data_IF_042406468239
#
_entry.id   IF_042406468239
#
_cell.length_a   1.000
_cell.length_b   1.000
_cell.length_c   1.000
_cell.angle_alpha   90.00
_cell.angle_beta   90.00
_cell.angle_gamma   90.00
#
_symmetry.space_group_name_H-M   'P 1'
#
loop_
_entity.id
_entity.type
_entity.pdbx_description
1 polymer ?
#
# COMPACT_ATOMS: atom_id res chain seq x y z
N UNK A 1 20.27 22.80 38.36
CA UNK A 1 21.45 22.23 38.07
C UNK A 1 22.18 20.63 38.05
N UNK A 2 22.07 19.97 39.01
CA UNK A 2 22.30 18.89 39.24
C UNK A 2 21.93 17.99 37.99
N UNK A 3 21.24 18.15 37.30
CA UNK A 3 20.52 16.98 36.60
C UNK A 3 21.24 17.48 35.01
N UNK A 4 21.15 19.06 34.18
CA UNK A 4 22.09 19.36 33.53
C UNK A 4 23.36 19.13 33.43
N UNK A 5 24.21 19.18 34.76
CA UNK A 5 26.19 18.86 35.12
C UNK A 5 25.62 17.67 34.78
N UNK A 6 25.03 16.63 34.97
CA UNK A 6 24.94 15.23 34.57
C UNK A 6 24.85 14.81 33.29
N UNK A 7 24.03 15.83 32.94
CA UNK A 7 23.40 15.73 31.21
C UNK A 7 24.67 16.24 30.28
N UNK A 8 25.38 16.35 31.07
CA UNK A 8 26.89 17.37 30.13
C UNK A 8 27.75 16.38 29.85
N UNK A 9 27.98 15.72 31.79
CA UNK A 9 29.26 14.56 31.90
C UNK A 9 28.63 13.78 31.12
N UNK A 10 27.52 13.43 30.71
CA UNK A 10 27.08 11.83 30.02
C UNK A 10 27.75 12.44 28.35
N UNK A 11 27.22 13.16 28.00
CA UNK A 11 27.40 13.74 26.62
C UNK A 11 28.72 14.00 26.75
N UNK A 12 30.07 14.23 27.29
CA UNK A 12 31.52 14.52 27.14
C UNK A 12 31.66 13.41 26.89
N UNK A 13 31.35 12.31 27.90
CA UNK A 13 31.88 10.27 27.88
C UNK A 13 30.97 10.27 26.10
N UNK A 14 30.29 10.29 25.72
CA UNK A 14 29.44 9.86 24.18
C UNK A 14 30.66 10.71 23.06
N UNK A 15 30.83 11.77 23.04
CA UNK A 15 31.73 13.01 22.28
C UNK A 15 33.45 12.44 22.39
N UNK A 16 33.62 11.51 23.75
CA UNK A 16 34.72 10.29 23.76
C UNK A 16 34.66 9.23 22.93
N UNK A 17 33.34 8.38 22.34
CA UNK A 17 33.26 7.58 21.97
C UNK A 17 32.59 6.04 22.76
N UNK A 18 32.43 6.59 23.79
CA UNK A 18 31.87 6.03 24.93
C UNK A 18 30.23 6.08 24.57
N UNK A 19 29.93 5.02 23.86
CA UNK A 19 27.92 5.19 23.76
C UNK A 19 27.35 4.05 24.77
N UNK A 20 28.09 3.35 25.16
CA UNK A 20 27.18 2.91 26.54
C UNK A 20 26.37 3.27 27.49
N UNK A 21 27.39 4.41 27.92
CA UNK A 21 26.25 5.46 28.91
C UNK A 21 24.73 5.91 28.36
N UNK A 22 24.82 5.84 26.94
CA UNK A 22 23.18 6.55 26.41
C UNK A 22 22.17 6.03 27.42
N UNK A 23 22.12 4.79 28.11
CA UNK A 23 21.07 4.34 28.80
C UNK A 23 20.41 5.59 29.64
N UNK A 24 21.70 5.89 30.28
CA UNK A 24 21.23 7.01 31.50
C UNK A 24 21.00 8.34 31.24
N UNK A 25 20.99 8.99 29.73
CA UNK A 25 20.00 9.82 28.99
C UNK A 25 18.46 9.59 29.03
N UNK A 26 18.44 8.10 28.94
CA UNK A 26 16.46 7.57 29.04
C UNK A 26 16.45 7.88 31.00
N UNK A 27 16.96 7.55 31.65
CA UNK A 27 16.95 7.52 32.74
C UNK A 27 16.83 9.33 33.06
N UNK A 28 17.82 10.23 32.71
CA UNK A 28 17.26 11.75 32.64
C UNK A 28 16.40 12.02 32.10
N UNK A 29 15.99 11.75 31.07
CA UNK A 29 14.54 12.20 30.21
C UNK A 29 13.20 11.56 30.93
N UNK A 30 13.43 10.72 32.20
CA UNK A 30 12.01 10.02 32.68
C UNK A 30 12.14 10.84 33.59
N UNK A 31 13.47 11.02 34.44
CA UNK A 31 13.33 12.18 35.54
C UNK A 31 12.30 13.34 35.59
N UNK A 32 12.58 14.19 34.26
CA UNK A 32 11.81 15.07 33.54
C UNK A 32 12.11 16.49 34.71
N UNK A 33 13.10 16.22 34.88
CA UNK A 33 14.31 17.54 35.51
C UNK A 33 15.32 18.66 34.80
N UNK A 34 15.23 18.42 33.27
CA UNK A 34 15.95 18.58 32.12
C UNK A 34 14.85 19.73 31.76
N UNK A 35 15.60 20.69 31.40
CA UNK A 35 15.41 22.26 30.75
C UNK A 35 14.63 21.91 29.08
N UNK A 36 13.90 22.63 27.96
CA UNK A 36 13.74 22.18 26.68
C UNK A 36 15.22 21.83 25.83
N UNK A 37 16.16 22.68 26.20
CA UNK A 37 17.20 22.66 25.94
C UNK A 37 18.20 21.12 25.84
N UNK A 38 17.86 20.91 26.96
CA UNK A 38 18.13 19.83 27.69
C UNK A 38 17.74 18.43 27.12
N UNK A 39 16.23 18.49 26.93
CA UNK A 39 15.75 17.44 26.75
C UNK A 39 15.94 17.18 24.93
N UNK A 40 16.06 18.19 24.39
CA UNK A 40 16.34 18.00 22.89
C UNK A 40 17.62 17.33 22.44
N UNK A 41 19.06 17.96 23.84
CA UNK A 41 20.31 17.38 23.49
C UNK A 41 20.05 16.15 23.99
N UNK A 42 19.55 15.27 25.04
CA UNK A 42 19.50 13.85 25.02
C UNK A 42 18.55 12.90 24.13
N UNK A 43 17.64 13.73 23.76
CA UNK A 43 17.19 13.33 22.36
C UNK A 43 17.66 13.21 20.82
N UNK A 44 18.71 13.97 20.82
CA UNK A 44 19.82 14.17 20.13
C UNK A 44 20.76 13.04 20.20
N UNK A 45 21.20 12.98 21.25
CA UNK A 45 22.16 11.84 21.82
C UNK A 45 21.92 10.60 21.69
N UNK A 46 20.76 10.49 22.43
CA UNK A 46 19.76 9.07 21.94
C UNK A 46 19.94 8.47 20.75
N UNK A 47 19.62 9.37 19.36
CA UNK A 47 19.70 9.30 18.24
C UNK A 47 21.18 8.78 17.30
N UNK A 48 21.95 9.20 17.83
CA UNK A 48 23.61 9.05 18.05
C UNK A 48 23.78 7.68 18.47
N UNK A 49 23.39 7.38 19.46
CA UNK A 49 23.75 6.09 20.29
C UNK A 49 23.25 4.81 19.21
N UNK A 50 21.99 4.86 18.01
CA UNK A 50 21.14 3.34 17.75
C UNK A 50 22.00 3.60 16.32
N UNK A 51 22.03 2.35 15.71
CA UNK A 51 21.80 2.56 14.32
C UNK A 51 20.24 2.20 13.66
N UNK A 52 19.37 1.96 14.40
CA UNK A 52 18.34 1.92 14.02
C UNK A 52 17.89 2.83 13.59
N UNK A 53 17.02 3.43 12.27
CA UNK A 53 16.96 4.64 11.57
C UNK A 53 15.31 5.26 11.80
N UNK A 54 14.61 4.20 12.27
CA UNK A 54 13.53 3.90 13.16
C UNK A 54 13.31 5.02 14.16
N UNK A 55 14.16 4.27 15.17
CA UNK A 55 14.42 4.83 16.52
C UNK A 55 15.08 6.24 16.36
N UNK A 56 16.17 6.45 15.68
CA UNK A 56 16.68 7.98 15.33
C UNK A 56 15.71 9.02 14.78
N UNK A 57 14.53 8.42 13.77
CA UNK A 57 13.82 9.32 13.60
C UNK A 57 12.39 10.08 14.47
N UNK A 58 12.59 8.82 15.47
CA UNK A 58 11.43 8.89 16.94
C UNK A 58 11.97 9.86 17.77
N UNK A 59 13.47 9.86 18.20
CA UNK A 59 14.20 10.77 19.23
C UNK A 59 14.71 11.91 18.68
N UNK A 60 14.25 11.92 17.15
CA UNK A 60 15.18 13.42 16.63
C UNK A 60 13.54 14.44 16.23
N UNK A 61 12.52 13.59 16.00
CA UNK A 61 11.19 14.14 16.46
C UNK A 61 10.95 14.72 17.54
N UNK A 62 11.05 14.15 19.18
CA UNK A 62 11.04 14.44 20.25
C UNK A 62 11.91 15.61 20.38
N UNK A 63 13.07 15.65 19.62
CA UNK A 63 14.07 16.61 20.13
C UNK A 63 13.49 17.57 19.55
N UNK A 64 12.96 18.11 18.29
CA UNK A 64 12.19 18.91 17.57
C UNK A 64 10.87 19.61 18.39
N UNK A 65 10.53 19.07 19.08
CA UNK A 65 9.46 19.64 19.57
C UNK A 65 9.82 20.47 20.90
N UNK A 66 10.99 20.03 21.25
CA UNK A 66 11.46 20.91 22.72
C UNK A 66 12.16 21.81 21.68
N UNK A 67 12.69 22.09 20.58
CA UNK A 67 13.61 22.76 20.19
C UNK A 67 13.23 22.94 18.87
N UNK A 68 12.13 24.13 17.86
CA UNK A 68 11.54 23.78 16.87
C UNK A 68 12.38 24.78 16.11
N UNK A 69 13.01 25.66 16.28
CA UNK A 69 13.91 26.15 15.08
C UNK A 69 15.35 26.17 14.91
N UNK A 70 15.71 24.96 16.04
CA UNK A 70 17.12 24.07 15.80
C UNK A 70 17.12 23.11 14.14
N UNK A 71 17.88 24.03 13.44
CA UNK A 71 18.19 23.80 11.97
C UNK A 71 18.92 22.30 11.86
N UNK A 72 19.65 22.07 12.63
CA UNK A 72 20.30 20.87 12.95
C UNK A 72 19.74 19.58 12.81
N UNK A 73 18.64 19.66 14.32
CA UNK A 73 17.55 18.80 14.05
C UNK A 73 16.49 18.51 12.91
N UNK A 74 16.39 19.60 12.26
CA UNK A 74 15.63 19.96 11.11
C UNK A 74 16.24 19.14 10.12
N UNK A 75 17.28 19.16 9.89
CA UNK A 75 18.32 18.78 8.91
C UNK A 75 18.73 17.34 9.23
N UNK A 76 18.82 16.95 10.29
CA UNK A 76 18.92 15.22 10.59
C UNK A 76 17.44 14.63 10.20
N UNK A 77 16.42 15.35 10.46
CA UNK A 77 15.46 14.60 10.14
C UNK A 77 15.16 14.50 8.82
N UNK A 78 15.57 15.44 8.41
CA UNK A 78 15.20 15.48 6.87
C UNK A 78 16.42 14.26 6.38
N UNK A 79 17.96 14.09 6.33
CA UNK A 79 18.51 13.54 6.50
C UNK A 79 17.72 12.00 6.34
N UNK A 80 17.49 11.56 7.58
CA UNK A 80 16.67 10.21 7.66
C UNK A 80 15.77 9.79 7.12
N UNK A 81 14.84 11.23 6.42
CA UNK A 81 13.47 10.57 5.67
C UNK A 81 14.39 10.49 4.29
N UNK A 82 15.21 10.87 3.63
CA UNK A 82 16.10 10.62 2.64
C UNK A 82 17.09 9.27 2.64
N UNK A 83 17.74 9.15 4.49
CA UNK A 83 18.32 7.72 4.11
C UNK A 83 17.25 6.47 4.30
N UNK A 84 15.80 6.69 4.23
CA UNK A 84 15.39 5.30 4.05
C UNK A 84 16.21 4.59 3.19
N UNK A 85 16.71 2.92 3.13
CA UNK A 85 16.90 2.63 1.93
C UNK A 85 16.59 2.75 0.88
N UNK A 86 16.69 3.59 -0.03
CA UNK A 86 16.49 4.08 -1.50
C UNK A 86 16.96 2.36 -2.45
N UNK A 87 15.88 1.60 -2.13
CA UNK A 87 16.08 0.39 -2.73
C UNK A 87 16.88 0.94 -3.80
N UNK A 88 17.41 -0.07 -4.65
CA UNK A 88 18.28 0.33 -5.22
C UNK A 88 17.77 0.94 -6.29
N UNK A 89 18.12 2.53 -6.66
CA UNK A 89 17.61 3.09 -7.80
C UNK A 89 17.22 2.09 -8.81
N UNK A 90 15.53 1.95 -9.00
CA UNK A 90 15.69 0.57 -9.88
C UNK A 90 16.14 1.97 -11.68
N UNK A 91 16.73 0.95 -11.96
CA UNK A 91 17.60 1.55 -14.16
C UNK A 91 16.12 3.01 -14.06
N UNK A 92 16.61 4.35 -14.40
CA UNK A 92 15.79 5.80 -13.94
C UNK A 92 14.40 4.77 -15.29
N UNK A 93 13.11 4.56 -14.29
CA UNK A 93 12.13 4.37 -14.50
C UNK A 93 11.99 4.33 -16.06
N UNK A 94 11.34 3.85 -16.94
CA UNK A 94 11.27 4.27 -18.16
C UNK A 94 10.02 5.56 -18.24
N UNK A 95 10.72 6.74 -18.75
CA UNK A 95 9.62 7.94 -18.48
C UNK A 95 8.57 7.53 -20.26
N UNK A 96 7.37 7.55 -19.66
CA UNK A 96 6.73 7.07 -21.05
C UNK A 96 6.01 8.68 -21.13
N UNK A 97 6.04 9.09 -22.74
CA UNK A 97 5.46 10.34 -23.37
C UNK A 97 3.64 10.42 -23.00
N UNK A 98 3.02 10.94 -22.72
CA UNK A 98 2.13 11.63 -22.14
C UNK A 98 0.37 11.16 -23.58
N UNK A 99 0.84 10.50 -24.08
CA UNK A 99 -0.42 9.81 -25.01
C UNK A 99 -0.76 8.45 -24.48
N UNK A 100 -2.30 8.08 -24.45
CA UNK A 100 -2.66 7.23 -24.06
C UNK A 100 -1.73 5.77 -24.57
N UNK A 101 -1.02 5.42 -23.64
CA UNK A 101 -0.08 3.97 -23.56
C UNK A 101 -0.82 2.81 -22.94
N UNK A 102 -1.06 1.85 -23.62
CA UNK A 102 -1.64 0.39 -22.96
C UNK A 102 -0.65 0.07 -21.96
N UNK A 103 -0.64 0.07 -20.75
CA UNK A 103 -0.50 -1.18 -19.88
C UNK A 103 -0.90 -2.07 -19.85
N UNK A 104 0.11 -3.29 -20.21
CA UNK A 104 -1.02 -4.69 -20.17
C UNK A 104 -0.60 -5.06 -18.96
N UNK A 105 -0.92 -5.77 -18.61
CA UNK A 105 -1.39 -6.92 -17.12
C UNK A 105 -1.29 -8.53 -17.62
N UNK A 106 -0.04 -8.99 -17.61
CA UNK A 106 0.59 -10.82 -17.80
C UNK A 106 0.49 -11.14 -16.35
N UNK A 107 -0.13 -12.19 -16.22
CA UNK A 107 0.62 -13.39 -15.07
C UNK A 107 -0.97 -13.58 -14.05
N UNK A 108 -2.11 -12.99 -14.44
CA UNK A 108 -3.07 -12.65 -13.28
C UNK A 108 -3.87 -14.39 -13.87
N UNK A 109 -4.37 -14.60 -12.67
CA UNK A 109 -5.13 -15.61 -12.80
C UNK A 109 -6.48 -15.91 -13.45
N UNK A 110 -6.88 -14.96 -14.40
CA UNK A 110 -7.91 -14.57 -14.69
C UNK A 110 -7.70 -14.27 -16.56
N UNK A 111 -6.54 -14.65 -17.02
CA UNK A 111 -5.99 -13.91 -17.96
C UNK A 111 -5.16 -12.18 -18.10
N UNK A 112 -5.00 -11.88 -19.27
CA UNK A 112 -4.47 -10.78 -19.39
C UNK A 112 -5.59 -9.65 -19.15
N UNK A 113 -5.39 -8.09 -18.80
CA UNK A 113 -6.28 -7.36 -18.23
C UNK A 113 -5.02 -5.90 -18.92
N UNK A 114 -5.80 -4.78 -19.00
CA UNK A 114 -5.51 -3.34 -19.49
C UNK A 114 -5.21 -2.70 -18.20
N UNK A 115 -4.65 -1.83 -17.82
CA UNK A 115 -4.26 -0.50 -17.00
C UNK A 115 -4.47 0.34 -17.15
N UNK A 116 -4.44 1.41 -16.23
CA UNK A 116 -4.24 2.73 -16.47
C UNK A 116 -3.54 3.54 -15.48
N UNK A 117 -2.33 4.44 -15.91
CA UNK A 117 -2.14 5.18 -14.69
C UNK A 117 -3.44 6.36 -14.02
N UNK A 118 -3.50 6.25 -12.84
CA UNK A 118 -3.68 7.08 -11.45
C UNK A 118 -2.97 7.68 -11.04
N UNK A 119 -1.74 8.04 -11.10
CA UNK A 119 -0.70 8.40 -10.28
C UNK A 119 0.53 8.51 -11.15
N UNK A 120 1.28 9.67 -11.20
CA UNK A 120 2.61 9.94 -12.23
C UNK A 120 3.39 9.16 -11.43
N UNK A 121 3.88 8.57 -10.29
CA UNK A 121 4.65 7.88 -9.33
C UNK A 121 4.47 6.65 -10.50
N UNK A 122 3.71 5.62 -10.59
CA UNK A 122 3.45 4.50 -11.24
C UNK A 122 2.37 3.90 -11.08
N UNK A 123 1.62 4.47 -9.69
CA UNK A 123 -0.03 3.68 -9.32
C UNK A 123 -0.76 3.40 -10.76
N UNK A 124 -0.89 2.09 -10.72
CA UNK A 124 -1.79 1.83 -12.00
C UNK A 124 -3.29 1.26 -11.27
N UNK A 125 -4.72 1.63 -11.86
CA UNK A 125 -5.45 1.19 -11.98
C UNK A 125 -5.85 -0.19 -13.19
N UNK A 126 -6.37 -1.35 -12.51
CA UNK A 126 -7.26 -2.61 -13.37
C UNK A 126 -8.09 -3.05 -12.48
N UNK A 127 -8.68 -4.28 -12.95
CA UNK A 127 -9.51 -5.03 -12.85
C UNK A 127 -9.40 -6.27 -11.73
N UNK A 128 -9.90 -6.12 -10.86
CA UNK A 128 -9.45 -7.14 -9.65
C UNK A 128 -9.73 -8.20 -9.92
N UNK A 129 -10.48 -8.48 -10.81
CA UNK A 129 -10.53 -10.14 -11.54
C UNK A 129 -9.83 -10.81 -11.80
N UNK A 130 -8.43 -9.85 -13.32
CA UNK A 130 -7.73 -10.55 -13.85
C UNK A 130 -6.73 -10.82 -13.03
N UNK A 131 -6.43 -10.40 -12.31
CA UNK A 131 -5.04 -10.79 -10.99
C UNK A 131 -5.36 -11.75 -10.12
N UNK A 132 -6.68 -12.08 -9.72
CA UNK A 132 -7.28 -13.28 -8.66
C UNK A 132 -6.34 -13.23 -7.45
N UNK A 133 -6.07 -14.05 -6.78
CA UNK A 133 -4.85 -13.74 -5.59
C UNK A 133 -3.00 -13.09 -5.64
N UNK A 134 -2.86 -12.96 -7.14
CA UNK A 134 -1.60 -12.56 -6.97
C UNK A 134 -1.05 -11.41 -6.57
N UNK A 135 0.08 -11.22 -5.86
CA UNK A 135 0.71 -10.22 -5.32
C UNK A 135 1.77 -9.64 -6.02
N UNK A 136 2.38 -10.61 -7.21
CA UNK A 136 3.24 -10.09 -7.80
C UNK A 136 2.82 -10.13 -9.28
N UNK A 137 2.84 -8.97 -10.18
CA UNK A 137 1.80 -8.69 -11.89
C UNK A 137 2.79 -8.94 -12.75
N UNK A 138 3.41 -9.26 -14.04
CA UNK A 138 3.67 -8.59 -14.93
C UNK A 138 3.08 -7.69 -15.88
N UNK A 139 3.97 -6.62 -15.47
CA UNK A 139 3.39 -5.34 -16.53
C UNK A 139 4.05 -5.20 -17.60
N UNK A 140 3.46 -5.22 -18.66
CA UNK A 140 3.95 -5.42 -19.67
C UNK A 140 3.49 -4.26 -20.71
N UNK A 141 4.52 -3.46 -21.45
CA UNK A 141 4.69 -2.19 -22.33
C UNK A 141 4.42 -2.40 -23.60
N UNK A 142 3.87 -1.77 -24.38
CA UNK A 142 3.53 -1.38 -25.87
C UNK A 142 4.76 -1.73 -26.38
N UNK A 143 6.13 -1.07 -26.07
CA UNK A 143 6.95 -1.49 -26.97
C UNK A 143 8.18 -2.65 -26.40
N UNK A 144 6.70 -3.50 -25.76
CA UNK A 144 6.99 -4.71 -25.46
C UNK A 144 8.28 -5.01 -23.94
N UNK A 145 8.56 -4.00 -23.41
CA UNK A 145 8.97 -3.94 -22.21
C UNK A 145 8.21 -4.59 -20.82
N UNK A 146 9.17 -5.65 -20.34
CA UNK A 146 8.20 -6.45 -18.99
C UNK A 146 8.81 -6.11 -18.04
N UNK A 147 8.02 -5.43 -16.59
CA UNK A 147 8.07 -5.27 -15.56
C UNK A 147 7.46 -5.80 -14.28
N UNK A 148 8.00 -6.10 -13.18
CA UNK A 148 7.14 -6.36 -12.10
C UNK A 148 6.71 -5.26 -11.11
N UNK A 149 5.17 -5.86 -11.60
CA UNK A 149 4.49 -4.98 -10.45
C UNK A 149 4.35 -5.72 -9.15
N UNK A 150 3.61 -4.59 -8.23
CA UNK A 150 3.16 -5.08 -6.64
C UNK A 150 1.88 -4.72 -6.79
N UNK A 151 1.05 -5.70 -5.82
CA UNK A 151 -0.34 -5.28 -6.05
C UNK A 151 -0.20 -4.41 -4.88
N UNK A 152 -0.75 -3.19 -4.55
CA UNK A 152 -0.97 -2.49 -3.67
C UNK A 152 -2.39 -2.55 -2.25
N UNK A 153 -3.00 -2.50 -3.36
CA UNK A 153 -4.84 -2.94 -2.73
C UNK A 153 -5.98 -3.65 -3.98
N UNK A 154 -7.12 -3.88 -3.74
CA UNK A 154 -8.02 -4.42 -4.16
C UNK A 154 -8.85 -3.94 -3.65
N UNK A 155 -10.11 -3.78 -4.14
CA UNK A 155 -11.60 -3.65 -3.67
C UNK A 155 -12.22 -4.65 -4.78
N UNK A 156 -12.82 -5.40 -4.28
CA UNK A 156 -13.32 -6.77 -4.81
C UNK A 156 -14.50 -6.64 -5.21
N UNK A 157 -14.94 -5.75 -4.32
CA UNK A 157 -16.91 -5.22 -4.80
C UNK A 157 -16.93 -4.27 -5.81
N UNK A 158 -16.05 -3.61 -6.35
CA UNK A 158 -16.07 -2.72 -7.59
C UNK A 158 -15.21 -3.30 -8.36
N UNK A 159 -14.54 -4.31 -8.27
CA UNK A 159 -13.92 -5.30 -9.30
C UNK A 159 -12.45 -4.13 -9.81
N UNK A 160 -12.19 -3.34 -8.84
CA UNK A 160 -10.68 -2.48 -8.40
C UNK A 160 -9.77 -2.92 -7.82
N UNK A 161 -8.36 -3.36 -8.85
CA UNK A 161 -7.09 -3.31 -8.16
C UNK A 161 -5.83 -2.13 -8.54
N UNK A 162 -5.16 -1.61 -7.45
CA UNK A 162 -4.38 -0.92 -7.78
C UNK A 162 -2.58 -1.73 -7.58
N UNK A 163 -2.22 -1.26 -8.50
CA UNK A 163 -0.79 -1.89 -8.75
C UNK A 163 0.02 -0.92 -8.50
N UNK A 164 1.49 -0.84 -8.15
CA UNK A 164 2.50 -0.04 -8.41
C UNK A 164 3.83 -0.65 -9.50
N UNK A 165 3.71 0.09 -10.43
CA UNK A 165 4.76 -0.14 -11.15
C UNK A 165 6.04 0.65 -10.97
N UNK A 166 7.11 0.13 -11.33
CA UNK A 166 8.45 0.66 -11.41
C UNK A 166 8.48 1.79 -12.16
N UNK A 167 7.12 2.58 -12.69
CA UNK A 167 6.84 3.55 -13.89
C UNK A 167 6.88 5.08 -13.65
N UNK A 168 7.27 6.11 -14.49
CA UNK A 168 6.94 7.25 -14.15
C UNK A 168 6.24 7.87 -15.65
N UNK A 169 5.00 8.17 -15.34
CA UNK A 169 4.37 9.20 -16.20
C UNK A 169 4.86 10.32 -16.96
N UNK A 170 5.47 10.75 -17.99
CA UNK A 170 5.53 12.20 -18.39
C UNK A 170 4.46 12.89 -18.73
N UNK A 171 4.51 14.01 -18.18
CA UNK A 171 3.23 15.17 -18.64
C UNK A 171 1.96 14.90 -17.15
N UNK A 172 1.24 15.50 -17.73
CA UNK A 172 -0.16 15.08 -16.59
C UNK A 172 -1.26 14.37 -17.28
N UNK A 173 -2.22 13.56 -16.22
CA UNK A 173 -3.04 12.42 -16.82
C UNK A 173 -4.44 13.29 -17.23
N UNK A 174 -4.51 12.88 -18.58
CA UNK A 174 -5.51 13.81 -18.75
C UNK A 174 -7.18 13.68 -18.58
N UNK A 175 -7.49 13.80 -17.21
CA UNK A 175 -8.79 12.80 -16.70
C UNK A 175 -9.82 13.79 -16.90
N UNK A 176 -10.98 13.58 -17.36
CA UNK A 176 -12.16 13.98 -17.65
C UNK A 176 -13.25 14.48 -16.13
N UNK A 177 -13.52 15.81 -16.41
CA UNK A 177 -14.42 16.21 -15.47
C UNK A 177 -15.83 15.45 -15.04
N UNK A 178 -16.03 15.09 -13.79
CA UNK A 178 -17.50 14.25 -13.38
C UNK A 178 -18.43 14.96 -13.82
N UNK A 179 -18.32 16.58 -14.58
CA UNK A 179 -20.03 17.13 -14.91
C UNK A 179 -19.96 17.36 -16.68
N UNK A 180 -19.19 16.73 -17.14
CA UNK A 180 -18.54 17.11 -19.12
C UNK A 180 -19.55 15.97 -19.41
N UNK A 181 -19.91 14.83 -19.08
CA UNK A 181 -20.19 13.13 -19.86
C UNK A 181 -21.90 13.27 -20.03
N UNK A 182 -22.51 13.36 -21.22
CA UNK A 182 -23.71 13.41 -21.76
C UNK A 182 -23.92 11.69 -22.54
N UNK A 183 -24.69 11.30 -21.85
CA UNK A 183 -25.37 9.89 -22.48
C UNK A 183 -25.79 10.16 -23.95
N UNK A 184 -25.06 9.02 -24.80
CA UNK A 184 -24.62 9.02 -26.38
C UNK A 184 -23.94 9.41 -26.55
N UNK A 185 -22.95 10.44 -25.81
CA UNK A 185 -21.16 10.36 -26.00
C UNK A 185 -20.21 9.23 -26.74
N UNK A 186 -19.55 9.23 -28.02
CA UNK A 186 -18.48 8.41 -28.19
C UNK A 186 -17.39 8.21 -27.05
N UNK A 187 -17.48 6.62 -26.94
CA UNK A 187 -16.60 6.28 -26.21
C UNK A 187 -15.26 5.22 -26.57
N UNK A 188 -14.10 5.56 -26.31
CA UNK A 188 -13.27 4.10 -27.08
C UNK A 188 -12.51 3.69 -25.53
N UNK A 189 -12.62 2.09 -25.24
CA UNK A 189 -12.22 1.32 -24.74
C UNK A 189 -10.73 0.64 -25.27
N UNK A 190 -10.17 0.64 -24.42
CA UNK A 190 -8.59 0.22 -24.92
C UNK A 190 -8.18 -1.30 -24.16
N UNK A 191 -7.59 -2.01 -24.93
CA UNK A 191 -7.47 -4.00 -24.45
C UNK A 191 -6.15 -4.11 -24.61
N UNK A 192 -5.86 -4.61 -23.94
CA UNK A 192 -3.96 -4.98 -22.88
C UNK A 192 -2.99 -4.88 -24.35
N UNK A 193 -3.28 -5.31 -25.44
CA UNK A 193 -2.80 -5.09 -26.82
C UNK A 193 -2.47 -3.88 -27.56
N UNK A 194 -3.27 -2.98 -27.21
CA UNK A 194 -3.93 -1.79 -28.39
C UNK A 194 -5.26 -1.21 -28.87
N UNK A 195 -6.10 -2.58 -28.76
CA UNK A 195 -7.28 -3.02 -29.44
C UNK A 195 -8.20 -1.71 -28.85
N UNK A 196 -8.24 -0.71 -29.91
CA UNK A 196 -9.65 -0.09 -29.68
C UNK A 196 -10.65 -0.31 -29.74
N UNK A 197 -11.93 -0.61 -28.75
CA UNK A 197 -13.35 -1.15 -28.64
C UNK A 197 -14.02 0.44 -28.82
N UNK A 198 -14.78 0.90 -30.06
CA UNK A 198 -15.69 1.59 -29.83
C UNK A 198 -16.99 1.10 -28.60
N UNK A 199 -17.51 2.09 -27.80
CA UNK A 199 -18.50 2.30 -27.21
C UNK A 199 -19.02 3.85 -27.35
N UNK A 200 -20.24 3.41 -26.59
CA UNK A 200 -21.00 4.76 -26.57
C UNK A 200 -22.15 4.41 -24.82
N UNK A 201 -21.63 5.78 -24.02
CA UNK A 201 -22.02 5.89 -23.20
C UNK A 201 -24.10 5.59 -23.01
N UNK A 202 -24.42 5.06 -22.01
CA UNK A 202 -25.51 4.63 -21.82
C UNK A 202 -26.66 5.03 -20.76
N UNK A 203 -26.13 5.24 -19.79
CA UNK A 203 -26.45 5.73 -18.79
C UNK A 203 -25.07 6.05 -17.39
N UNK A 204 -25.30 7.07 -16.61
CA UNK A 204 -24.70 7.47 -15.58
C UNK A 204 -25.21 7.68 -14.19
N UNK A 205 -26.20 8.59 -14.49
CA UNK A 205 -27.04 8.94 -13.16
C UNK A 205 -27.49 7.66 -12.79
N UNK A 206 -27.82 7.49 -10.95
CA UNK A 206 -28.65 7.22 -10.46
C UNK A 206 -27.70 5.67 -10.27
N UNK A 207 -27.14 5.23 -10.38
CA UNK A 207 -25.78 4.19 -10.82
C UNK A 207 -24.80 4.12 -9.67
N UNK A 208 -25.15 3.80 -8.55
CA UNK A 208 -24.25 4.26 -7.18
C UNK A 208 -23.98 5.31 -6.77
N UNK A 209 -23.99 6.56 -7.12
CA UNK A 209 -24.38 7.96 -7.06
C UNK A 209 -23.20 8.36 -8.29
N UNK A 210 -23.02 7.95 -9.08
CA UNK A 210 -22.14 8.43 -10.16
C UNK A 210 -20.86 7.79 -10.37
N UNK A 211 -20.85 6.84 -9.50
CA UNK A 211 -19.81 5.64 -9.51
C UNK A 211 -19.68 4.81 -10.45
N UNK A 212 -20.83 4.81 -11.46
CA UNK A 212 -20.80 3.51 -12.54
C UNK A 212 -20.68 4.32 -14.03
N UNK A 213 -19.95 3.94 -14.85
CA UNK A 213 -20.43 4.54 -15.81
C UNK A 213 -20.98 2.92 -17.25
N UNK A 214 -22.52 2.82 -17.48
CA UNK A 214 -22.88 2.38 -18.37
C UNK A 214 -22.62 2.27 -20.22
N UNK A 215 -22.33 1.08 -20.40
CA UNK A 215 -22.08 1.18 -21.49
C UNK A 215 -22.62 0.55 -22.59
N UNK A 216 -22.44 1.14 -24.05
CA UNK A 216 -23.32 0.35 -25.10
C UNK A 216 -22.38 -1.29 -25.40
N UNK A 217 -21.10 -1.53 -24.77
CA UNK A 217 -20.51 -2.62 -25.10
C UNK A 217 -20.84 -3.91 -24.32
N UNK A 218 -21.22 -5.02 -24.85
CA UNK A 218 -21.52 -6.18 -23.85
C UNK A 218 -20.40 -6.76 -23.01
N UNK A 219 -20.48 -7.44 -21.74
CA UNK A 219 -19.65 -7.67 -20.78
C UNK A 219 -18.45 -8.79 -21.83
N UNK A 220 -18.85 -9.46 -22.61
CA UNK A 220 -18.72 -10.64 -23.74
C UNK A 220 -17.80 -10.64 -24.92
N UNK A 221 -17.84 -8.94 -25.00
CA UNK A 221 -17.21 -8.35 -26.04
C UNK A 221 -16.19 -7.25 -25.46
N UNK A 222 -16.21 -7.52 -24.28
CA UNK A 222 -14.59 -7.00 -23.10
C UNK A 222 -13.26 -6.91 -24.06
N UNK A 223 -12.26 -6.36 -24.53
CA UNK A 223 -10.93 -6.51 -25.10
C UNK A 223 -10.12 -7.57 -24.64
N UNK A 224 -10.48 -7.63 -23.36
CA UNK A 224 -9.32 -8.43 -22.15
C UNK A 224 -10.52 -9.12 -21.18
N UNK A 225 -9.64 -9.62 -20.14
CA UNK A 225 -9.96 -9.51 -18.83
C UNK A 225 -10.72 -8.47 -17.75
N UNK A 226 -10.56 -7.17 -18.27
CA UNK A 226 -10.98 -6.12 -18.07
C UNK A 226 -10.01 -4.77 -17.92
N UNK A 227 -10.08 -4.22 -16.82
CA UNK A 227 -9.79 -3.19 -16.44
C UNK A 227 -9.63 -1.88 -18.00
N UNK A 228 -9.87 -2.04 -18.86
CA UNK A 228 -9.66 -1.41 -20.05
C UNK A 228 -10.03 -0.21 -19.86
N UNK A 229 -8.96 1.05 -19.86
CA UNK A 229 -9.34 2.47 -19.87
C UNK A 229 -9.97 2.86 -20.99
N UNK A 230 -10.76 3.65 -20.58
CA UNK A 230 -12.20 4.25 -21.08
C UNK A 230 -11.85 5.65 -21.38
N UNK A 231 -12.04 6.09 -22.48
CA UNK A 231 -11.84 7.61 -22.86
C UNK A 231 -12.93 7.89 -23.70
N UNK A 232 -12.97 9.15 -23.46
CA UNK A 232 -13.78 10.39 -24.69
C UNK A 232 -13.21 10.23 -25.87
N UNK A 233 -13.88 11.32 -26.78
CA UNK A 233 -12.96 11.69 -28.27
C UNK A 233 -12.05 12.76 -28.22
N UNK A 234 -12.09 13.55 -27.22
CA UNK A 234 -10.85 13.92 -26.70
C UNK A 234 -9.64 13.71 -25.58
N UNK A 235 -9.73 12.51 -25.94
CA UNK A 235 -8.52 11.29 -24.70
C UNK A 235 -8.28 11.57 -23.89
N UNK A 236 -9.67 12.58 -23.09
CA UNK A 236 -9.73 12.38 -21.78
C UNK A 236 -10.61 11.03 -20.90
N UNK A 237 -9.25 10.77 -19.79
CA UNK A 237 -9.83 9.29 -19.07
C UNK A 237 -10.98 9.88 -18.03
N UNK A 238 -11.94 8.53 -18.47
CA UNK A 238 -13.46 8.41 -18.16
C UNK A 238 -13.35 7.59 -16.70
N UNK A 239 -12.63 6.49 -16.79
CA UNK A 239 -12.70 5.10 -15.50
C UNK A 239 -12.11 4.40 -16.89
N UNK A 240 -12.32 3.07 -16.04
CA UNK A 240 -11.83 1.84 -16.43
C UNK A 240 -12.99 0.69 -16.47
N UNK A 241 -13.21 -0.40 -17.44
CA UNK A 241 -14.07 -0.88 -17.48
C UNK A 241 -13.81 -2.71 -16.61
N UNK A 242 -15.00 -2.85 -15.99
CA UNK A 242 -14.92 -3.59 -14.48
C UNK A 242 -15.84 -5.13 -15.31
N UNK A 243 -15.56 -5.91 -14.81
CA UNK A 243 -16.83 -7.44 -14.80
C UNK A 243 -17.75 -7.18 -13.76
N UNK A 244 -17.94 -6.17 -13.27
CA UNK A 244 -18.96 -5.87 -12.07
C UNK A 244 -20.71 -6.54 -13.07
N UNK A 245 -21.21 -7.66 -12.16
CA UNK A 245 -22.07 -8.36 -12.83
C UNK A 245 -23.57 -7.17 -12.60
N UNK A 246 -23.85 -6.28 -11.68
CA UNK A 246 -24.38 -4.94 -11.94
C UNK A 246 -24.88 -4.47 -13.24
N UNK A 247 -24.12 -4.60 -13.91
CA UNK A 247 -24.29 -4.23 -15.34
C UNK A 247 -25.08 -5.26 -16.32
N UNK A 248 -25.73 -6.53 -15.64
CA UNK A 248 -26.14 -7.30 -16.60
C UNK A 248 -25.17 -7.77 -17.19
N UNK A 249 -25.38 -7.59 -18.87
CA UNK A 249 -25.45 -8.06 -19.98
C UNK A 249 -24.00 -7.05 -20.44
N UNK A 250 -24.69 -6.02 -19.71
CA UNK A 250 -23.42 -4.43 -20.47
C UNK A 250 -22.34 -4.23 -19.40
N UNK A 251 -21.28 -4.07 -20.10
CA UNK A 251 -19.97 -3.71 -19.56
C UNK A 251 -20.32 -2.37 -18.43
N UNK A 252 -19.61 -2.11 -17.32
CA UNK A 252 -19.81 -1.03 -16.51
C UNK A 252 -18.44 -0.88 -16.79
N UNK A 253 -17.93 0.88 -16.61
CA UNK A 253 -16.80 1.05 -16.26
C UNK A 253 -17.22 1.75 -14.66
N UNK A 254 -16.01 1.64 -14.16
CA UNK A 254 -15.97 2.55 -13.05
C UNK A 254 -15.10 4.16 -13.09
N UNK A 255 -15.73 5.05 -12.38
CA UNK A 255 -15.49 6.16 -13.38
C UNK A 255 -13.97 6.21 -12.60
N UNK A 256 -13.83 6.93 -13.10
CA UNK A 256 -11.71 7.76 -12.59
C UNK A 256 -12.26 8.48 -11.00
N UNK A 257 -13.52 9.34 -11.11
CA UNK A 257 -13.88 10.47 -10.06
C UNK A 257 -13.78 9.49 -9.12
N UNK A 258 -14.43 8.13 -9.26
CA UNK A 258 -14.09 7.16 -8.07
C UNK A 258 -13.31 6.52 -7.17
N UNK A 259 -12.42 6.47 -8.60
CA UNK A 259 -10.84 5.52 -8.49
C UNK A 259 -10.17 6.56 -7.41
N UNK A 260 -9.65 7.94 -7.80
CA UNK A 260 -8.83 8.44 -7.96
C UNK A 260 -8.71 9.25 -5.94
N UNK A 261 -9.62 8.64 -5.24
CA UNK A 261 -9.82 8.94 -3.51
C UNK A 261 -9.64 7.21 -2.87
N UNK A 262 -9.51 6.41 -3.65
CA UNK A 262 -8.85 5.48 -3.41
C UNK A 262 -7.94 5.10 -3.59
N UNK A 263 -7.54 5.57 -4.68
CA UNK A 263 -5.49 5.26 -4.62
C UNK A 263 -5.07 5.81 -3.62
N UNK A 264 -5.08 7.43 -3.71
CA UNK A 264 -4.78 8.42 -2.49
C UNK A 264 -4.66 7.52 -0.99
N UNK A 265 -5.80 7.07 -0.78
CA UNK A 265 -6.12 6.37 0.45
C UNK A 265 -5.60 5.08 0.48
N UNK A 266 -5.19 4.06 -0.26
CA UNK A 266 -4.42 3.09 -0.81
C UNK A 266 -3.09 3.53 -0.69
N UNK A 267 -2.59 4.32 -0.93
CA UNK A 267 -0.69 5.46 -0.45
C UNK A 267 -0.72 5.76 0.38
N UNK A 268 -1.74 6.19 1.37
CA UNK A 268 -1.85 6.42 2.48
C UNK A 268 -2.04 5.18 3.54
N UNK A 269 -2.54 4.26 3.35
CA UNK A 269 -2.73 3.32 4.42
C UNK A 269 -0.95 2.32 4.06
N UNK A 270 -0.27 2.31 2.51
CA UNK A 270 0.49 1.80 2.60
C UNK A 270 2.11 2.15 3.48
N UNK A 271 1.52 3.53 3.51
CA UNK A 271 3.31 4.32 3.94
C UNK A 271 3.10 4.09 5.61
N UNK A 272 1.36 4.19 6.21
CA UNK A 272 1.22 3.65 7.50
C UNK A 272 1.46 2.62 8.01
N UNK A 273 1.55 1.31 7.13
CA UNK A 273 1.38 -0.19 7.07
C UNK A 273 2.43 -0.42 6.01
N UNK A 274 4.17 -0.29 5.96
CA UNK A 274 4.91 -0.27 5.35
C UNK A 274 5.03 -2.39 5.92
N UNK A 275 5.02 -3.00 4.21
CA UNK A 275 5.49 -4.49 4.54
C UNK A 275 4.08 -5.06 4.83
N UNK A 276 3.11 -4.79 4.96
CA UNK A 276 1.30 -5.21 4.93
C UNK A 276 1.49 -5.85 3.89
N UNK A 277 0.64 -7.35 3.21
CA UNK A 277 0.15 -7.90 1.82
C UNK A 277 -1.07 -7.59 2.31
N UNK A 278 -1.08 -6.78 0.49
CA UNK A 278 -3.11 -7.15 0.16
C UNK A 278 -3.68 -8.34 0.20
N UNK A 279 -4.69 -8.66 1.11
CA UNK A 279 -5.40 -9.88 1.65
C UNK A 279 -6.21 -10.41 0.00
N UNK A 280 -6.14 -11.16 -0.57
CA UNK A 280 -6.40 -11.94 -1.69
C UNK A 280 -8.22 -12.02 -1.67
N UNK A 281 -8.43 -11.83 -0.43
CA UNK A 281 -9.93 -12.41 -0.37
C UNK A 281 -10.67 -10.75 -0.33
N UNK A 282 -10.20 -9.57 1.13
CA UNK A 282 -11.40 -9.34 1.28
C UNK A 282 -10.39 -7.70 0.56
N UNK A 283 -9.23 -7.73 0.18
CA UNK A 283 -8.59 -6.31 -0.47
C UNK A 283 -7.98 -5.74 0.89
N UNK A 284 -8.13 -6.15 1.67
CA UNK A 284 -7.58 -5.27 2.78
C UNK A 284 -6.13 -5.26 2.69
N UNK A 285 -5.23 -4.42 3.89
CA UNK A 285 -4.02 -4.46 3.98
C UNK A 285 -4.33 -5.50 5.30
N UNK A 286 -3.47 -6.07 5.66
CA UNK A 286 -3.02 -7.38 6.55
C UNK A 286 -1.86 -7.36 7.30
N UNK A 287 -1.78 -6.30 8.13
CA UNK A 287 -0.88 -6.40 9.05
C UNK A 287 -0.09 -7.65 9.43
N UNK A 288 -0.96 -8.81 9.62
CA UNK A 288 -0.93 -9.41 10.49
C UNK A 288 0.66 -10.68 9.36
N UNK A 289 0.56 -10.10 8.10
CA UNK A 289 1.50 -10.43 7.20
C UNK A 289 3.43 -10.03 7.84
N UNK A 290 3.11 -8.89 8.30
CA UNK A 290 4.33 -8.01 9.17
C UNK A 290 4.76 -9.01 10.38
N UNK A 291 3.95 -9.59 10.85
CA UNK A 291 4.41 -10.30 11.97
C UNK A 291 4.71 -12.03 11.45
N UNK A 292 4.35 -12.40 10.23
CA UNK A 292 4.78 -13.94 10.00
C UNK A 292 3.06 -14.21 10.02
N UNK A 293 1.93 -13.90 10.37
CA UNK A 293 0.54 -14.04 10.24
C UNK A 293 -0.02 -14.70 9.20
N UNK A 294 -0.30 -15.90 8.98
CA UNK A 294 -0.60 -16.46 8.08
C UNK A 294 -2.15 -16.13 7.09
N UNK A 295 -2.28 -15.52 8.08
CA UNK A 295 -4.44 -15.08 8.08
C UNK A 295 -4.93 -13.47 8.02
N UNK A 296 -5.40 -13.25 7.39
CA UNK A 296 -6.16 -11.83 7.68
C UNK A 296 -7.14 -11.72 8.34
N UNK A 297 -5.80 -10.74 9.33
CA UNK A 297 -6.51 -10.03 10.50
C UNK A 297 -8.47 -9.48 10.73
N UNK A 298 -8.37 -9.14 9.71
CA UNK A 298 -10.26 -8.64 8.67
C UNK A 298 -11.17 -9.07 8.31
N UNK A 299 -10.81 -10.63 7.81
CA UNK A 299 -11.46 -11.03 7.06
C UNK A 299 -11.54 -12.90 7.03
N UNK A 300 -9.86 -13.39 7.85
CA UNK A 300 -9.82 -14.38 8.79
C UNK A 300 -8.92 -15.32 6.90
N UNK A 301 -9.46 -14.71 6.06
CA UNK A 301 -8.87 -15.45 4.80
C UNK A 301 -7.07 -15.94 4.72
N UNK A 302 -6.87 -16.46 4.14
CA UNK A 302 -5.27 -17.13 4.00
C UNK A 302 -4.58 -16.22 3.19
N UNK A 303 -3.43 -15.54 3.84
CA UNK A 303 -2.19 -14.95 3.02
C UNK A 303 -1.22 -15.76 2.27
N UNK A 304 -0.87 -15.61 1.14
CA UNK A 304 -0.10 -15.78 0.18
C UNK A 304 1.79 -15.95 1.01
N UNK A 305 1.92 -14.70 1.84
CA UNK A 305 3.31 -15.17 2.75
C UNK A 305 3.20 -15.43 3.93
N UNK A 306 2.24 -16.35 4.31
CA UNK A 306 2.43 -17.31 5.26
C UNK A 306 3.98 -18.02 6.02
N UNK A 307 4.28 -17.37 6.74
CA UNK A 307 5.40 -18.34 7.29
C UNK A 307 5.19 -18.39 8.92
N UNK A 308 5.89 -19.17 9.65
CA UNK A 308 5.87 -19.35 11.06
C UNK A 308 6.45 -18.71 11.45
N UNK A 309 6.08 -17.68 12.88
CA UNK A 309 5.98 -16.53 12.90
C UNK A 309 7.09 -17.10 14.35
N UNK A 310 7.69 -15.94 14.50
CA UNK A 310 8.66 -16.00 15.96
C UNK A 310 8.02 -15.95 17.17
N UNK A 311 8.54 -16.14 18.71
CA UNK A 311 7.83 -15.84 19.47
C UNK A 311 7.57 -14.50 19.99
N UNK A 312 8.11 -13.53 19.73
CA UNK A 312 7.63 -12.13 20.09
C UNK A 312 6.85 -11.33 19.15
N UNK A 313 6.50 -12.15 17.87
CA UNK A 313 5.44 -12.07 16.40
C UNK A 313 4.11 -12.48 17.44
N UNK A 314 4.16 -13.92 17.97
CA UNK A 314 3.11 -14.45 18.47
C UNK A 314 2.72 -13.97 19.54
N UNK A 315 3.17 -12.72 20.28
CA UNK A 315 2.37 -12.00 21.66
C UNK A 315 1.21 -10.75 20.17
N UNK A 316 2.36 -10.19 18.88
CA UNK A 316 1.61 -8.90 18.17
C UNK A 316 0.51 -9.85 17.63
N UNK A 317 0.46 -11.08 17.22
CA UNK A 317 -0.28 -11.71 16.41
C UNK A 317 -1.35 -12.00 17.33
N UNK A 318 -1.34 -12.59 18.62
CA UNK A 318 -2.64 -12.99 19.45
C UNK A 318 -3.51 -11.42 19.98
N UNK A 319 -2.52 -10.16 19.85
CA UNK A 319 -3.59 -8.70 20.00
C UNK A 319 -4.29 -8.56 19.25
N UNK A 320 -3.00 -8.73 17.42
CA UNK A 320 -4.28 -8.69 16.47
C UNK A 320 -5.27 -9.63 16.21
N UNK A 321 -5.06 -10.67 16.48
CA UNK A 321 -6.20 -11.59 16.11
C UNK A 321 -7.44 -11.90 17.74
N UNK A 322 -7.06 -11.07 18.32
CA UNK A 322 -7.97 -10.94 19.79
C UNK A 322 -7.55 -12.53 20.43
N UNK A 323 -7.16 -13.01 20.22
CA UNK A 323 -6.78 -14.62 20.84
C UNK A 323 -6.53 -14.99 21.94
N UNK A 324 -7.48 -15.47 22.81
CA UNK A 324 -7.54 -15.42 24.73
C UNK A 324 -7.87 -16.94 24.70
N UNK A 325 -7.52 -17.52 24.44
CA UNK A 325 -7.96 -19.16 24.82
C UNK A 325 -6.94 -19.85 25.28
N UNK A 326 -7.30 -21.20 26.24
CA UNK A 326 -5.65 -21.39 26.97
C UNK A 326 -7.01 -22.87 27.14
N UNK A 327 -5.75 -24.07 26.47
CA UNK A 327 -4.37 -24.19 26.40
C UNK A 327 -3.62 -23.33 25.04
N UNK A 328 -2.51 -22.99 24.75
CA UNK A 328 -1.81 -22.70 23.19
C UNK A 328 -1.94 -24.33 22.11
N UNK A 329 -2.10 -23.89 21.14
CA UNK A 329 -2.05 -25.23 20.23
C UNK A 329 -0.59 -25.20 20.13
N UNK A 330 -0.33 -26.49 20.53
CA UNK A 330 0.93 -27.26 20.47
C UNK A 330 2.46 -26.98 19.40
N UNK A 331 1.43 -26.94 18.18
CA UNK A 331 1.82 -26.84 17.03
C UNK A 331 2.32 -25.39 16.55
N UNK A 332 1.27 -24.46 16.67
CA UNK A 332 1.38 -22.84 16.32
C UNK A 332 1.47 -21.73 17.14
N UNK A 333 1.34 -22.05 18.94
CA UNK A 333 0.81 -21.33 19.88
C UNK A 333 -0.36 -21.00 20.07
N UNK A 334 -0.74 -20.90 18.93
CA UNK A 334 -2.11 -20.08 18.65
C UNK A 334 -3.24 -20.34 19.82
N UNK A 335 -3.82 -19.09 20.42
CA UNK A 335 -5.16 -18.90 21.64
C UNK A 335 -6.41 -19.50 20.95
N UNK A 336 -6.51 -19.51 19.92
CA UNK A 336 -7.81 -19.15 18.87
C UNK A 336 -9.18 -20.72 19.71
N UNK A 337 -8.63 -21.87 20.12
CA UNK A 337 -9.40 -23.28 21.15
C UNK A 337 -9.14 -24.12 19.29
N UNK A 338 -9.95 -25.35 19.69
CA UNK A 338 -9.65 -26.07 18.71
C UNK A 338 -11.36 -26.35 18.70
N UNK A 339 -11.83 -27.04 17.03
CA UNK A 339 -12.94 -28.09 17.04
C UNK A 339 -12.45 -29.32 16.16
N UNK A 340 -13.65 -30.47 16.76
CA UNK A 340 -12.99 -31.73 17.10
C UNK A 340 -11.58 -31.87 17.02
N UNK A 341 -11.05 -31.52 17.96
CA UNK A 341 -9.72 -31.38 18.31
C UNK A 341 -8.23 -31.20 17.43
N UNK A 342 -9.19 -30.01 15.98
CA UNK A 342 -8.54 -29.28 15.12
C UNK A 342 -7.92 -28.29 15.73
N UNK A 343 -7.06 -27.48 16.04
CA UNK A 343 -6.51 -26.04 15.92
C UNK A 343 -7.36 -25.03 15.20
N UNK A 344 -8.26 -24.49 15.35
CA UNK A 344 -8.63 -22.98 14.59
C UNK A 344 -7.61 -22.45 13.90
N UNK A 345 -6.90 -22.54 14.06
CA UNK A 345 -5.49 -21.62 13.23
C UNK A 345 -4.74 -22.54 12.29
N UNK A 346 -3.95 -23.26 13.13
CA UNK A 346 -3.15 -24.29 12.13
C UNK A 346 -3.34 -25.51 11.25
N UNK A 347 -5.40 -26.03 12.05
CA UNK A 347 -5.90 -27.46 11.14
C UNK A 347 -5.29 -28.37 11.87
N UNK A 348 -3.86 -28.18 12.62
CA UNK A 348 -3.73 -29.24 13.06
C UNK A 348 -4.13 -29.93 14.41
N UNK A 349 -4.28 -31.11 14.00
CA UNK A 349 -4.62 -32.07 15.40
C UNK A 349 -3.96 -32.45 17.08
N UNK A 350 -4.49 -31.70 17.84
CA UNK A 350 -4.22 -31.93 19.21
C UNK A 350 -4.55 -33.71 19.39
N UNK A 351 -2.81 -34.29 20.13
CA UNK A 351 -2.97 -35.28 20.29
C UNK A 351 -3.44 -35.58 21.59
N UNK A 352 -4.05 -34.63 22.20
CA UNK A 352 -4.47 -34.71 23.78
C UNK A 352 -5.91 -34.58 23.13
#
# INVERSE_FOLDING_TARGET
MRAEDELRAVIRQMQAGDFSVAAKLRTLLAAGELDAAGQAAAHVWLAEASDDAGFKLHCLRKALVCAPDNAQIQQGIQALLDEEPLAPSPPAAPRLPSFPRVVGIDGGANGKASAVFVTKSGMLATTSYALGGAQTLTISLDDGCRLTGKLLRRFPSLDLALVKAPLRLAGSLAIALPTLLAVGQGLVALGFDGTRTPATLTAQDGLGAGQWLATSLPTTKLPDAGGNPLYDEGGQLLGIMTRNSAGGELALALNISSILPLAEQAQRDRQMQPGACCCPACGGLARASIYGGGHCESCGAKLPTAKKPAAPHHDKLRQLYAETASPPCPHCAARVGFHRRSCLRCGRRSEA
#
